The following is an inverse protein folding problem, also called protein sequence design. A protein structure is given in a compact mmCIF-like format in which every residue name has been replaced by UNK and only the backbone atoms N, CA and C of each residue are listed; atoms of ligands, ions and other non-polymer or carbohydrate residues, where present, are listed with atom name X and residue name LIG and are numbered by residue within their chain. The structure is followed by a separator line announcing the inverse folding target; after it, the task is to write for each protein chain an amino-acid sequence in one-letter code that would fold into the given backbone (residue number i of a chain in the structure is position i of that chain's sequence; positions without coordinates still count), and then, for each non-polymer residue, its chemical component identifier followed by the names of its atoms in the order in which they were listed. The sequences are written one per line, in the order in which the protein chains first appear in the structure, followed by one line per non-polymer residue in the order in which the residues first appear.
data_IF_403661786131
#
_entry.id   IF_403661786131
#
_cell.length_a   1.000
_cell.length_b   1.000
_cell.length_c   1.000
_cell.angle_alpha   90.00
_cell.angle_beta   90.00
_cell.angle_gamma   90.00
#
_symmetry.space_group_name_H-M   'P 1'
#
loop_
_entity.id
_entity.type
_entity.pdbx_description
1 polymer ?
#
# COMPACT_ATOMS: atom_id res chain seq x y z
N UNK A 1 12.84 4.75 10.58
CA UNK A 1 11.35 3.77 11.24
C UNK A 1 10.23 5.18 11.34
N UNK A 2 9.48 5.19 10.70
CA UNK A 2 8.35 5.76 10.82
C UNK A 2 8.06 6.59 11.42
N UNK A 3 7.77 7.87 11.61
CA UNK A 3 7.09 9.01 13.01
C UNK A 3 5.98 9.20 13.32
N UNK A 4 5.05 8.91 12.25
CA UNK A 4 3.51 9.11 12.20
C UNK A 4 2.91 10.27 12.62
N UNK A 5 4.40 11.68 12.31
CA UNK A 5 3.68 12.66 13.33
C UNK A 5 4.18 14.17 12.17
N UNK A 6 4.88 13.69 10.89
CA UNK A 6 4.66 14.81 9.95
C UNK A 6 4.16 14.09 8.52
N UNK A 7 3.12 14.67 8.60
CA UNK A 7 2.20 14.16 6.99
C UNK A 7 3.02 14.26 5.96
N UNK A 8 4.09 15.44 6.02
CA UNK A 8 4.49 15.84 4.53
C UNK A 8 5.56 14.96 4.37
N UNK A 9 6.36 14.39 5.71
CA UNK A 9 7.39 13.58 5.71
C UNK A 9 7.15 11.86 5.25
N UNK A 10 5.87 11.95 5.87
CA UNK A 10 5.03 10.42 5.85
C UNK A 10 4.74 10.08 4.64
N UNK A 11 4.45 10.98 3.45
CA UNK A 11 3.67 11.31 2.11
C UNK A 11 5.14 11.07 1.37
N UNK A 12 6.08 11.60 1.69
CA UNK A 12 7.42 11.29 0.88
C UNK A 12 7.64 9.91 1.19
N UNK A 13 7.97 9.43 2.35
CA UNK A 13 8.37 8.22 2.33
C UNK A 13 7.60 6.80 1.58
N UNK A 14 5.81 7.80 1.47
CA UNK A 14 5.10 6.83 0.76
C UNK A 14 5.80 6.96 -0.31
N UNK A 15 5.71 7.65 -1.02
CA UNK A 15 5.75 8.22 -2.33
C UNK A 15 7.26 7.22 -2.78
N UNK A 16 8.29 7.16 -2.12
CA UNK A 16 9.32 6.25 -2.34
C UNK A 16 9.29 4.58 -1.94
N UNK A 17 8.58 4.42 -0.97
CA UNK A 17 8.06 3.28 -1.14
C UNK A 17 7.42 2.17 -1.79
N UNK A 18 6.46 3.36 -2.36
CA UNK A 18 5.97 2.38 -4.23
C UNK A 18 6.44 2.63 -5.38
N UNK A 19 7.53 3.58 -5.31
CA UNK A 19 8.30 3.21 -6.57
C UNK A 19 9.56 2.60 -6.22
N UNK A 20 9.75 1.99 -4.93
CA UNK A 20 10.47 0.71 -4.42
C UNK A 20 10.20 -0.80 -5.03
N UNK A 21 8.77 -0.45 -4.39
CA UNK A 21 8.08 -1.53 -4.66
C UNK A 21 8.00 -1.77 -6.19
N UNK A 22 7.11 -0.75 -7.42
CA UNK A 22 7.03 -0.89 -8.63
C UNK A 22 8.50 -1.42 -9.48
N UNK A 23 9.63 -0.80 -8.25
CA UNK A 23 10.78 -1.51 -9.33
C UNK A 23 11.08 -3.13 -9.03
N UNK A 24 10.92 -3.27 -7.92
CA UNK A 24 11.07 -4.73 -7.30
C UNK A 24 10.05 -5.59 -8.23
N UNK A 25 8.97 -5.27 -8.25
CA UNK A 25 7.81 -6.44 -8.46
C UNK A 25 7.96 -6.61 -10.01
N UNK A 26 9.00 -5.76 -11.15
CA UNK A 26 9.46 -6.04 -12.09
C UNK A 26 9.94 -7.60 -12.44
N UNK A 27 10.33 -8.42 -11.14
CA UNK A 27 10.72 -9.65 -11.51
C UNK A 27 10.50 -9.96 -9.92
N UNK A 28 10.22 -11.43 -9.77
CA UNK A 28 9.57 -12.01 -8.82
C UNK A 28 10.15 -13.45 -8.62
N UNK A 29 11.66 -13.51 -8.25
CA UNK A 29 12.26 -15.11 -8.58
C UNK A 29 11.47 -15.82 -7.56
N UNK A 30 11.01 -15.62 -6.50
CA UNK A 30 10.00 -16.33 -5.50
C UNK A 30 8.49 -16.42 -5.61
N UNK A 31 7.82 -16.98 -6.41
CA UNK A 31 6.51 -16.64 -6.41
C UNK A 31 5.67 -16.82 -5.35
N UNK A 32 6.24 -16.97 -3.89
CA UNK A 32 5.80 -17.32 -3.20
C UNK A 32 5.70 -16.21 -2.10
N UNK A 33 6.44 -14.90 -2.20
CA UNK A 33 6.38 -13.44 -2.11
C UNK A 33 5.07 -12.89 -2.38
N UNK A 34 4.09 -13.24 -3.36
CA UNK A 34 3.13 -12.42 -4.08
C UNK A 34 1.86 -12.57 -3.24
N UNK A 35 2.07 -13.60 -2.39
CA UNK A 35 1.14 -13.75 -1.05
C UNK A 35 1.56 -12.23 -0.16
N UNK A 36 2.41 -12.13 0.29
CA UNK A 36 2.95 -11.29 1.14
C UNK A 36 3.07 -10.11 0.85
N UNK A 37 3.32 -9.74 -0.72
CA UNK A 37 3.06 -8.27 -1.67
C UNK A 37 1.82 -7.90 -1.57
N UNK A 38 0.63 -8.70 -2.18
CA UNK A 38 -0.77 -8.75 -2.27
C UNK A 38 -1.09 -8.16 -0.51
N UNK A 39 -0.86 -9.12 0.58
CA UNK A 39 -1.22 -8.93 1.60
C UNK A 39 -0.80 -6.99 2.28
N UNK A 40 0.35 -7.00 1.79
CA UNK A 40 1.15 -5.88 2.29
C UNK A 40 0.62 -4.22 1.52
N UNK A 41 0.03 -4.69 0.02
CA UNK A 41 -0.76 -3.92 -0.96
C UNK A 41 -1.88 -3.35 -0.51
N UNK A 42 -3.21 -4.48 0.06
CA UNK A 42 -4.61 -3.93 0.00
C UNK A 42 -4.20 -3.50 1.60
N UNK A 43 -3.13 -3.92 2.80
CA UNK A 43 -3.53 -2.87 4.19
C UNK A 43 -2.78 -1.36 3.92
N UNK A 44 -2.09 -1.67 3.09
CA UNK A 44 -1.30 -0.06 2.02
C UNK A 44 -2.50 0.98 1.62
N UNK A 45 -3.29 0.17 0.77
CA UNK A 45 -4.34 0.93 0.26
C UNK A 45 -5.89 1.71 1.27
N UNK A 46 -5.96 0.09 2.14
CA UNK A 46 -6.64 0.63 3.18
C UNK A 46 -6.55 1.74 3.95
N UNK A 47 -5.24 1.74 4.38
CA UNK A 47 -4.84 3.31 5.59
C UNK A 47 -4.43 4.58 4.13
N UNK A 48 -4.40 3.98 2.96
CA UNK A 48 -4.65 5.89 1.90
C UNK A 48 -5.66 5.81 1.85
N UNK A 49 -6.51 5.37 1.62
CA UNK A 49 -8.31 5.58 1.84
C UNK A 49 -8.41 6.13 2.68
N UNK A 50 -8.42 5.92 3.97
CA UNK A 50 -8.16 6.37 5.01
C UNK A 50 -8.01 8.12 5.43
N UNK A 51 -6.35 8.23 4.79
CA UNK A 51 -5.14 9.40 4.77
C UNK A 51 -6.26 10.38 4.05
N UNK A 52 -7.22 9.70 3.12
CA UNK A 52 -7.61 10.67 1.93
C UNK A 52 -8.89 11.33 2.87
N UNK A 53 -9.61 10.22 3.17
CA UNK A 53 -10.98 10.88 4.14
C UNK A 53 -10.75 11.70 5.12
N UNK A 54 -9.17 11.19 5.71
CA UNK A 54 -8.62 12.24 6.86
C UNK A 54 -8.34 13.95 6.48
N UNK A 55 -7.89 13.98 4.99
CA UNK A 55 -7.75 15.16 4.02
C UNK A 55 -8.85 15.94 3.47
N UNK A 56 -9.99 15.43 3.20
CA UNK A 56 -11.45 15.33 2.52
C UNK A 56 -11.60 16.33 3.88
N UNK A 57 -11.90 15.17 5.09
CA UNK A 57 -12.22 16.18 6.73
C UNK A 57 -11.94 17.37 6.75
N UNK A 58 -10.48 17.66 6.42
CA UNK A 58 -10.15 19.01 7.38
C UNK A 58 -10.55 20.25 6.07
N UNK A 59 -11.09 19.65 5.35
CA UNK A 59 -12.18 20.88 4.18
C UNK A 59 -13.29 20.99 4.49
N UNK A 60 -13.56 20.12 5.36
CA UNK A 60 -15.30 19.74 5.49
C UNK A 60 -15.09 20.88 7.24
N UNK A 61 -14.50 20.77 7.58
CA UNK A 61 -14.56 21.62 9.20
C UNK A 61 -14.79 23.21 9.18
N UNK A 62 -14.14 23.98 10.06
CA UNK A 62 -14.70 25.46 10.12
C UNK A 62 -13.41 25.99 9.53
N UNK A 63 -12.13 25.59 8.76
CA UNK A 63 -11.17 25.62 8.01
C UNK A 63 -11.95 25.61 6.70
N UNK A 64 -12.45 25.47 6.26
CA UNK A 64 -13.50 25.74 4.84
C UNK A 64 -13.90 27.48 5.22
N UNK A 65 -14.39 27.77 6.23
CA UNK A 65 -15.08 29.04 6.79
C UNK A 65 -13.82 30.19 6.47
N UNK A 66 -12.36 29.62 6.65
CA UNK A 66 -11.30 30.53 6.63
C UNK A 66 -10.70 30.74 5.27
N UNK A 67 -11.71 29.89 4.04
CA UNK A 67 -10.61 29.99 3.11
C UNK A 67 -10.79 31.24 2.15
N UNK A 68 -10.27 32.05 1.51
CA UNK A 68 -9.96 32.31 0.94
C UNK A 68 -9.49 32.49 -0.49
N UNK A 69 -10.23 33.00 -1.60
CA UNK A 69 -9.63 33.10 -3.00
C UNK A 69 -9.54 34.47 -3.66
N UNK A 70 -8.59 34.59 -4.19
CA UNK A 70 -8.50 36.11 -4.69
C UNK A 70 -9.44 37.58 -4.11
N UNK A 71 -9.33 37.73 -2.60
CA UNK A 71 -10.25 37.91 -1.65
C UNK A 71 -11.94 37.81 -1.72
N UNK A 72 -11.92 36.62 -2.09
CA UNK A 72 -13.51 36.11 -2.02
C UNK A 72 -13.62 34.75 -1.17
N UNK A 73 -14.13 35.16 -0.39
CA UNK A 73 -14.60 34.01 0.55
C UNK A 73 -15.93 33.00 0.09
N UNK A 74 -16.45 33.34 -0.49
CA UNK A 74 -17.73 32.21 -1.48
C UNK A 74 -16.75 32.28 -2.33
N UNK A 75 -16.08 31.91 -3.33
CA UNK A 75 -15.03 31.31 -4.12
C UNK A 75 -14.30 30.34 -3.28
N UNK A 76 -13.45 31.12 -2.24
CA UNK A 76 -12.76 30.38 -1.32
C UNK A 76 -13.37 28.87 -0.56
N UNK A 77 -14.71 29.12 0.05
CA UNK A 77 -15.40 28.20 0.64
C UNK A 77 -15.81 27.12 -0.76
N UNK A 78 -16.26 27.38 -2.15
CA UNK A 78 -16.37 26.52 -2.89
C UNK A 78 -15.69 25.47 -3.27
N UNK A 79 -14.07 26.15 -3.49
CA UNK A 79 -13.07 25.51 -3.83
C UNK A 79 -12.78 24.32 -2.30
N UNK A 80 -12.85 24.27 -1.51
CA UNK A 80 -12.48 24.12 -0.36
C UNK A 80 -13.69 22.70 -0.38
N UNK A 81 -14.81 22.88 -0.86
CA UNK A 81 -16.09 22.33 -0.95
C UNK A 81 -15.67 20.77 -1.94
N UNK A 82 -15.33 21.62 -3.12
CA UNK A 82 -14.67 20.44 -4.23
C UNK A 82 -13.74 19.95 -4.28
N UNK A 83 -12.52 20.38 -3.08
CA UNK A 83 -11.45 19.49 -2.88
C UNK A 83 -11.86 18.40 -1.77
N UNK A 84 -12.77 18.79 -1.00
CA UNK A 84 -13.09 17.47 -0.21
C UNK A 84 -13.86 16.74 -1.05
N UNK A 85 -14.87 17.12 -1.61
CA UNK A 85 -15.57 15.86 -2.69
C UNK A 85 -14.79 15.19 -3.67
N UNK A 86 -14.06 15.63 -4.26
CA UNK A 86 -12.47 14.71 -4.65
C UNK A 86 -11.76 13.71 -3.76
N UNK A 87 -11.42 14.08 -2.79
CA UNK A 87 -10.71 13.81 -1.63
C UNK A 87 -11.84 12.13 -1.18
N UNK A 88 -13.00 12.71 -0.84
CA UNK A 88 -13.84 11.46 -0.04
C UNK A 88 -13.71 10.88 -1.24
N UNK A 89 -14.13 10.81 -2.64
CA UNK A 89 -14.47 10.09 -3.52
C UNK A 89 -13.46 9.29 -4.04
N UNK A 90 -11.96 9.75 -4.14
CA UNK A 90 -10.86 9.28 -4.41
C UNK A 90 -10.50 7.93 -3.24
N UNK A 91 -10.87 8.13 -2.10
CA UNK A 91 -11.01 7.35 -1.19
C UNK A 91 -12.08 6.08 -1.22
N UNK A 92 -12.94 6.19 -1.51
CA UNK A 92 -13.92 5.17 -1.89
C UNK A 92 -13.59 4.56 -3.36
N UNK A 93 -13.03 4.88 -4.23
CA UNK A 93 -12.23 4.50 -5.20
C UNK A 93 -10.90 3.44 -4.85
N UNK A 94 -9.95 4.11 -4.13
CA UNK A 94 -9.09 3.07 -3.47
C UNK A 94 -10.03 2.06 -2.71
N UNK A 95 -10.22 2.56 -1.40
CA UNK A 95 -11.14 1.05 -1.19
C UNK A 95 -11.78 0.23 -1.98
N UNK A 96 -12.80 0.79 -2.82
CA UNK A 96 -13.09 -0.25 -3.94
C UNK A 96 -11.76 -1.32 -4.67
N UNK A 97 -10.34 -0.53 -4.80
CA UNK A 97 -9.49 -1.26 -5.25
C UNK A 97 -9.10 -2.31 -4.29
N UNK A 98 -9.03 -1.59 -3.14
CA UNK A 98 -7.96 -2.85 -2.21
C UNK A 98 -9.04 -4.20 -2.01
N UNK A 99 -10.18 -4.04 -2.42
CA UNK A 99 -11.40 -5.18 -2.66
C UNK A 99 -11.23 -6.10 -3.25
N UNK A 100 -10.70 -5.23 -5.03
CA UNK A 100 -9.93 -6.19 -5.73
C UNK A 100 -8.44 -6.69 -5.65
N UNK A 101 -7.84 -6.04 -4.52
CA UNK A 101 -6.10 -6.71 -4.42
C UNK A 101 -6.44 -7.87 -2.81
N UNK A 102 -7.79 -7.74 -2.36
CA UNK A 102 -7.91 -8.78 -0.92
C UNK A 102 -8.17 -9.95 -1.97
N UNK A 103 -9.03 -10.05 -2.58
CA UNK A 103 -9.79 -11.28 -3.63
C UNK A 103 -8.45 -11.75 -4.36
N UNK A 104 -7.52 -10.85 -4.91
CA UNK A 104 -6.79 -11.42 -5.63
C UNK A 104 -5.66 -12.24 -4.38
N UNK A 105 -5.77 -11.54 -3.02
CA UNK A 105 -4.49 -12.05 -2.40
C UNK A 105 -5.24 -13.75 -1.65
N UNK A 106 -6.79 -13.51 -1.39
CA UNK A 106 -7.75 -14.67 -1.10
C UNK A 106 -7.18 -15.61 -2.56
N UNK A 107 -7.14 -15.91 -3.71
CA UNK A 107 -7.01 -16.35 -4.81
C UNK A 107 -5.58 -17.18 -4.76
N UNK A 108 -4.26 -16.37 -4.92
CA UNK A 108 -3.27 -16.26 -4.24
C UNK A 108 -2.63 -17.70 -3.60
N UNK A 109 -3.66 -17.64 -1.91
CA UNK A 109 -3.64 -18.88 -1.25
C UNK A 109 -3.97 -20.05 -1.82
N UNK A 110 -4.48 -19.66 -3.24
CA UNK A 110 -4.81 -21.35 -3.11
C UNK A 110 -3.74 -21.79 -4.72
N UNK A 111 -2.95 -20.64 -4.98
CA UNK A 111 -1.74 -21.12 -5.97
C UNK A 111 -0.89 -22.15 -5.31
N UNK A 112 -0.33 -23.14 -6.03
CA UNK A 112 0.62 -24.06 -5.71
C UNK A 112 1.14 -23.87 -6.98
N UNK A 113 2.89 -23.76 -6.46
CA UNK A 113 3.64 -23.82 -7.67
C UNK A 113 4.61 -25.06 -7.67
N UNK A 114 5.02 -25.60 -8.90
CA UNK A 114 5.92 -26.76 -8.83
C UNK A 114 7.29 -26.26 -8.49
N UNK A 115 8.05 -26.81 -7.88
CA UNK A 115 9.49 -26.98 -7.48
C UNK A 115 10.67 -27.37 -8.77
N UNK A 116 9.53 -27.75 -10.01
CA UNK A 116 10.33 -28.15 -11.18
C UNK A 116 11.10 -26.42 -11.67
N UNK A 117 9.22 -25.66 -11.75
CA UNK A 117 9.69 -24.48 -12.37
C UNK A 117 10.10 -23.46 -11.61
N UNK A 118 10.17 -23.40 -10.35
CA UNK A 118 10.93 -22.35 -9.63
C UNK A 118 11.77 -23.08 -8.65
N UNK A 119 13.05 -23.12 -9.01
CA UNK A 119 14.09 -23.92 -8.02
C UNK A 119 14.26 -23.47 -7.10
N UNK A 120 14.43 -22.06 -7.06
CA UNK A 120 14.20 -21.31 -5.49
C UNK A 120 13.34 -21.86 -4.17
N UNK A 121 12.20 -22.58 -5.01
CA UNK A 121 11.56 -23.35 -3.44
C UNK A 121 12.03 -24.72 -2.85
N UNK A 122 13.40 -25.03 -3.35
CA UNK A 122 14.08 -27.05 -3.64
C UNK A 122 14.19 -26.30 -1.99
N UNK A 123 14.18 -27.79 -1.08
CA UNK A 123 14.72 -27.77 0.07
C UNK A 123 16.13 -27.49 0.12
N UNK A 124 16.72 -26.70 1.23
CA UNK A 124 18.48 -26.95 1.38
C UNK A 124 18.81 -27.95 1.60
N UNK A 125 19.71 -29.14 1.03
CA UNK A 125 20.18 -30.25 1.06
C UNK A 125 20.92 -29.84 2.62
N UNK A 126 20.29 -30.72 3.49
CA UNK A 126 20.46 -30.79 5.19
C UNK A 126 21.92 -31.79 5.11
N UNK A 127 23.21 -30.85 5.66
CA UNK A 127 24.58 -31.68 6.03
C UNK A 127 24.29 -33.01 6.25
N UNK A 128 24.32 -33.81 5.78
CA UNK A 128 24.99 -35.60 6.18
C UNK A 128 25.73 -35.38 7.23
N UNK A 129 25.05 -35.63 8.73
CA UNK A 129 25.87 -36.36 9.71
C UNK A 129 26.92 -37.16 9.57
N UNK A 130 28.52 -35.99 10.00
CA UNK A 130 29.65 -36.79 9.80
C UNK A 130 29.50 -38.17 10.40
N UNK A 131 29.38 -38.81 9.72
CA UNK A 131 29.92 -40.27 9.89
C UNK A 131 31.44 -40.66 10.83
N UNK A 132 31.49 -39.96 11.50
CA UNK A 132 32.59 -40.11 12.75
C UNK A 132 33.48 -41.11 12.34
N UNK A 133 34.57 -40.94 12.08
CA UNK A 133 35.75 -42.06 11.71
C UNK A 133 35.71 -42.79 12.96
N UNK A 134 35.20 -44.13 13.23
CA UNK A 134 35.53 -44.38 14.71
C UNK A 134 37.02 -44.94 14.40
N UNK A 135 38.26 -44.98 15.45
CA UNK A 135 39.56 -45.33 15.30
C UNK A 135 39.03 -46.39 16.09
#
# INVERSE_FOLDING_TARGET
MPTFKDPVADADELREAVRGLAHATRTIDDPTAVYAVLGSISSALASLSQSLHQLGEFHDGPTRKQAWMNGDAHAGRAASYRESWELHRAAEMIHQVAECVDRAHEIEATIAYDIADYPSLAPVPRPLPDRGLSL
#
